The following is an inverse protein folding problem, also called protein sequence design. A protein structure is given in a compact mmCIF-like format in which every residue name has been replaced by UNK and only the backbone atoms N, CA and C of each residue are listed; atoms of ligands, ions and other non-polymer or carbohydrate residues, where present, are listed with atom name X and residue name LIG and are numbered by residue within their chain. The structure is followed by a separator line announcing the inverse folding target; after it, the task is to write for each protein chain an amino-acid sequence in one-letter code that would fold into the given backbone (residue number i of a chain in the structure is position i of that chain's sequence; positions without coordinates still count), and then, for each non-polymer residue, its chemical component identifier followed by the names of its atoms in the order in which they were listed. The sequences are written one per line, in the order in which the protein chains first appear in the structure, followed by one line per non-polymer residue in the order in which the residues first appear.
data_IF_321267680208
#
_entry.id   IF_321267680208
#
_cell.length_a   1.000
_cell.length_b   1.000
_cell.length_c   1.000
_cell.angle_alpha   90.00
_cell.angle_beta   90.00
_cell.angle_gamma   90.00
#
_symmetry.space_group_name_H-M   'P 1'
#
loop_
_entity.id
_entity.type
_entity.pdbx_description
1 polymer ?
#
# COMPACT_ATOMS: atom_id res chain seq x y z
N UNK A 1 -3.57 -31.50 2.51
CA UNK A 1 -4.87 -30.62 2.88
C UNK A 1 -3.79 -29.47 2.50
N UNK A 2 -4.78 -28.46 1.73
CA UNK A 2 -4.82 -27.48 1.87
C UNK A 2 -4.98 -26.54 3.24
N UNK A 3 -3.81 -26.44 3.36
CA UNK A 3 -3.69 -25.39 4.69
C UNK A 3 -4.23 -24.02 4.50
N UNK A 4 -5.44 -23.67 4.73
CA UNK A 4 -5.97 -21.96 4.73
C UNK A 4 -5.52 -21.42 6.19
N UNK A 5 -4.54 -20.29 5.94
CA UNK A 5 -4.16 -18.95 6.41
C UNK A 5 -5.19 -18.60 7.21
N UNK A 6 -5.16 -18.81 8.83
CA UNK A 6 -6.47 -17.67 9.39
C UNK A 6 -5.96 -16.54 10.29
N UNK A 7 -4.15 -16.37 10.51
CA UNK A 7 -3.61 -15.37 10.66
C UNK A 7 -2.18 -15.17 9.97
N UNK A 8 -2.04 -13.43 10.17
CA UNK A 8 -0.45 -12.96 9.69
C UNK A 8 0.12 -12.40 10.53
N UNK A 9 1.82 -12.67 10.36
CA UNK A 9 2.34 -12.03 12.00
C UNK A 9 3.11 -10.93 11.34
N UNK A 10 3.76 -10.30 11.98
CA UNK A 10 4.63 -9.22 12.11
C UNK A 10 5.77 -9.21 13.51
N UNK A 11 6.69 -8.54 13.42
CA UNK A 11 7.31 -8.18 14.52
C UNK A 11 8.76 -6.95 14.73
N UNK A 12 8.95 -6.17 15.49
CA UNK A 12 9.77 -5.11 15.21
C UNK A 12 10.18 -5.35 16.73
N UNK A 13 11.59 -4.81 16.37
CA UNK A 13 12.90 -5.12 17.52
C UNK A 13 13.20 -3.37 17.47
N UNK A 14 13.32 -3.26 19.06
CA UNK A 14 13.49 -1.77 18.99
C UNK A 14 14.10 -1.66 20.45
N UNK A 15 15.18 -0.49 20.72
CA UNK A 15 15.59 -0.58 22.24
C UNK A 15 14.66 0.63 22.59
N UNK A 16 14.39 -0.24 24.24
CA UNK A 16 14.90 -1.28 24.50
C UNK A 16 13.37 -2.12 24.44
N UNK A 17 12.61 -2.17 23.70
CA UNK A 17 11.53 -2.77 23.33
C UNK A 17 11.42 -3.70 22.22
N UNK A 18 10.57 -4.53 22.10
CA UNK A 18 9.99 -5.56 21.25
C UNK A 18 8.91 -5.72 21.52
N UNK A 19 8.29 -5.92 19.87
CA UNK A 19 6.95 -6.11 19.99
C UNK A 19 6.86 -7.40 19.08
N UNK A 20 5.59 -8.95 18.77
CA UNK A 20 5.28 -9.44 17.72
C UNK A 20 3.89 -8.86 17.96
N UNK A 21 3.02 -8.74 17.30
CA UNK A 21 1.62 -8.50 16.50
C UNK A 21 1.27 -9.58 15.38
N UNK A 22 -0.22 -9.66 15.47
CA UNK A 22 -0.55 -10.79 14.27
C UNK A 22 -2.09 -10.33 14.47
N UNK A 23 -2.92 -10.67 13.22
CA UNK A 23 -4.14 -10.43 12.98
C UNK A 23 -4.85 -12.44 12.97
N UNK A 24 -6.23 -12.39 13.68
CA UNK A 24 -6.80 -13.02 13.88
C UNK A 24 -8.14 -13.36 12.77
N UNK A 25 -8.14 -13.86 11.68
CA UNK A 25 -9.44 -13.66 10.62
C UNK A 25 -10.78 -14.85 11.29
N UNK A 26 -11.78 -13.87 12.19
CA UNK A 26 -12.77 -14.10 12.69
C UNK A 26 -13.82 -14.32 12.33
N UNK A 27 -14.31 -13.54 11.27
CA UNK A 27 -15.67 -13.42 10.38
C UNK A 27 -15.59 -12.09 9.32
N UNK A 28 -14.28 -11.68 8.75
CA UNK A 28 -14.01 -10.89 7.85
C UNK A 28 -14.68 -10.98 6.93
N UNK A 29 -14.79 -9.64 5.65
CA UNK A 29 -15.44 -10.31 4.81
C UNK A 29 -14.52 -10.25 3.57
N UNK A 30 -14.11 -11.68 3.11
CA UNK A 30 -13.19 -12.09 2.83
C UNK A 30 -13.67 -11.51 1.08
N UNK A 31 -14.41 -11.70 0.67
CA UNK A 31 -14.56 -10.42 -0.93
C UNK A 31 -14.21 -8.98 -0.79
N UNK A 32 -13.97 -8.00 0.08
CA UNK A 32 -13.84 -7.09 0.41
C UNK A 32 -12.05 -6.99 0.69
N UNK A 33 -11.79 -8.07 1.58
CA UNK A 33 -10.33 -8.22 1.97
C UNK A 33 -9.17 -8.42 0.40
N UNK A 34 -9.76 -9.19 -0.44
CA UNK A 34 -9.64 -9.82 -1.52
C UNK A 34 -9.41 -8.71 -2.59
N UNK A 35 -10.25 -7.34 -2.77
CA UNK A 35 -10.76 -6.97 -3.69
C UNK A 35 -9.69 -5.50 -3.17
N UNK A 36 -9.56 -5.35 -2.01
CA UNK A 36 -8.55 -4.37 -0.88
C UNK A 36 -7.04 -4.45 -1.37
N UNK A 37 -6.68 -6.01 -1.82
CA UNK A 37 -5.52 -6.59 -1.70
C UNK A 37 -4.97 -6.74 -3.05
N UNK A 38 -5.90 -6.27 -4.04
CA UNK A 38 -5.70 -7.07 -5.40
C UNK A 38 -4.97 -5.80 -6.04
N UNK A 39 -3.41 -5.84 -6.77
CA UNK A 39 -2.92 -5.52 -7.32
C UNK A 39 -3.37 -5.12 -8.75
N UNK A 40 -3.96 -4.16 -9.19
CA UNK A 40 -4.08 -3.52 -10.41
C UNK A 40 -3.00 -2.76 -11.28
N UNK A 41 -2.05 -2.29 -10.83
CA UNK A 41 -1.06 -1.39 -11.29
C UNK A 41 -0.26 -2.57 -12.06
N UNK A 42 -0.05 -2.03 -13.40
CA UNK A 42 1.09 -2.58 -14.24
C UNK A 42 2.21 -1.73 -14.55
N UNK A 43 3.16 -2.45 -15.07
CA UNK A 43 4.57 -1.62 -15.11
C UNK A 43 4.94 -0.71 -14.00
N UNK A 44 4.91 -1.18 -12.66
CA UNK A 44 5.38 -0.62 -11.59
C UNK A 44 6.80 -1.48 -11.54
N UNK A 45 8.06 -1.14 -11.66
CA UNK A 45 9.48 -1.70 -11.13
C UNK A 45 9.83 -0.91 -10.01
N UNK A 46 9.88 -2.21 -8.93
CA UNK A 46 9.97 -1.75 -7.38
C UNK A 46 11.07 -2.71 -6.71
N UNK A 47 11.92 -2.12 -5.70
CA UNK A 47 12.43 -3.51 -4.26
C UNK A 47 11.60 -3.46 -3.58
N UNK A 48 10.17 -3.34 -3.47
CA UNK A 48 9.55 -3.31 -2.50
C UNK A 48 9.44 -4.39 -2.17
N UNK A 49 9.13 -4.86 -0.48
CA UNK A 49 9.05 -6.49 -0.08
C UNK A 49 7.89 -7.23 -0.42
N UNK A 50 7.68 -7.92 -1.85
CA UNK A 50 6.13 -8.10 -1.85
C UNK A 50 5.25 -9.25 -0.89
N UNK A 51 4.39 -8.94 -0.93
CA UNK A 51 2.96 -9.76 0.04
C UNK A 51 3.18 -11.41 -1.00
N UNK A 52 2.75 -12.20 -0.03
CA UNK A 52 3.28 -13.83 -0.60
C UNK A 52 1.56 -13.85 -0.15
N UNK A 53 0.61 -14.18 -0.84
CA UNK A 53 -0.26 -14.63 -1.20
C UNK A 53 -0.98 -15.68 -0.72
N UNK A 54 -2.30 -16.03 0.49
CA UNK A 54 -2.19 -17.53 1.07
C UNK A 54 -3.43 -17.47 0.88
N UNK A 55 -4.24 -19.04 0.60
CA UNK A 55 -5.51 -19.17 0.27
C UNK A 55 -6.05 -18.67 2.16
N UNK A 56 -7.41 -17.83 2.65
CA UNK A 56 -7.57 -17.32 3.61
C UNK A 56 -8.99 -18.20 4.32
N UNK A 57 -9.49 -18.54 5.45
CA UNK A 57 -9.94 -18.96 6.41
C UNK A 57 -10.50 -17.79 7.44
N UNK A 58 -11.90 -17.65 7.69
CA UNK A 58 -12.43 -17.35 9.16
C UNK A 58 -12.28 -18.30 10.06
N UNK A 59 -12.36 -18.19 11.63
CA UNK A 59 -12.89 -19.34 12.23
C UNK A 59 -14.17 -19.41 12.30
N UNK A 60 -14.80 -18.58 12.40
CA UNK A 60 -16.54 -18.70 12.19
C UNK A 60 -16.90 -19.90 10.74
N UNK A 61 -16.01 -20.06 9.91
CA UNK A 61 -16.46 -21.47 8.89
C UNK A 61 -16.28 -22.01 9.44
N UNK A 62 -15.20 -22.64 10.50
CA UNK A 62 -14.76 -23.77 11.61
C UNK A 62 -15.99 -23.84 12.32
N UNK A 63 -15.88 -22.86 13.08
CA UNK A 63 -16.49 -23.03 14.20
C UNK A 63 -17.43 -21.54 14.74
N UNK A 64 -18.82 -21.65 14.08
CA UNK A 64 -20.22 -20.71 14.00
C UNK A 64 -20.14 -20.17 15.20
N UNK A 65 -19.80 -20.35 16.42
CA UNK A 65 -19.80 -20.06 18.05
C UNK A 65 -19.04 -19.42 18.04
N UNK A 66 -18.04 -19.00 17.15
CA UNK A 66 -17.11 -17.67 18.09
C UNK A 66 -17.22 -16.88 17.64
N UNK A 67 -17.36 -15.63 18.78
CA UNK A 67 -17.58 -14.19 18.42
C UNK A 67 -15.83 -13.44 19.29
N UNK A 68 -15.77 -11.81 18.77
CA UNK A 68 -14.81 -11.50 19.44
C UNK A 68 -14.92 -10.97 20.45
N UNK A 69 -15.65 -10.91 21.27
CA UNK A 69 -15.98 -10.87 22.39
C UNK A 69 -15.42 -12.27 23.35
N UNK A 70 -16.09 -13.44 22.45
CA UNK A 70 -15.71 -15.13 23.16
C UNK A 70 -13.92 -15.06 23.09
N UNK A 71 -13.16 -14.58 21.87
CA UNK A 71 -12.22 -14.34 21.72
C UNK A 71 -11.19 -13.67 22.62
N UNK A 72 -11.62 -12.25 22.52
CA UNK A 72 -10.73 -11.75 23.55
C UNK A 72 -10.49 -12.14 24.58
N UNK A 73 -11.62 -12.37 25.52
CA UNK A 73 -12.03 -12.88 26.70
C UNK A 73 -10.53 -14.25 26.58
N UNK A 74 -11.02 -15.46 26.01
CA UNK A 74 -10.29 -16.69 25.60
C UNK A 74 -8.72 -16.39 25.90
N UNK A 75 -8.00 -15.38 24.48
CA UNK A 75 -6.62 -15.42 24.60
C UNK A 75 -6.40 -14.25 25.88
N UNK A 76 -7.20 -13.52 26.46
CA UNK A 76 -7.00 -12.58 27.46
C UNK A 76 -6.70 -13.54 28.57
N UNK A 77 -7.69 -14.27 29.14
CA UNK A 77 -7.22 -15.08 30.16
C UNK A 77 -6.26 -16.55 30.02
N UNK A 78 -6.18 -16.88 28.83
CA UNK A 78 -4.92 -17.65 28.51
C UNK A 78 -3.23 -17.05 28.54
N UNK A 79 -3.00 -15.34 28.31
CA UNK A 79 -2.11 -14.63 28.40
C UNK A 79 -2.16 -14.49 30.12
N UNK A 80 -3.40 -14.73 30.88
CA UNK A 80 -2.95 -14.15 32.63
C UNK A 80 -3.02 -15.12 32.89
N UNK A 81 -3.30 -16.71 32.79
CA UNK A 81 -3.14 -17.91 33.13
C UNK A 81 -1.55 -18.47 33.28
N UNK A 82 -0.92 -17.94 32.05
CA UNK A 82 0.57 -18.51 31.08
C UNK A 82 1.72 -17.80 32.06
N UNK A 83 2.48 -18.52 32.74
CA UNK A 83 3.71 -17.83 33.52
C UNK A 83 4.52 -16.96 32.05
N UNK A 84 5.05 -15.61 32.03
CA UNK A 84 6.14 -15.35 30.67
C UNK A 84 7.35 -15.83 30.53
N UNK A 85 7.88 -17.00 31.15
CA UNK A 85 9.32 -17.15 31.41
C UNK A 85 9.15 -18.68 31.10
N UNK A 86 8.19 -19.51 31.88
CA UNK A 86 7.91 -20.82 31.76
C UNK A 86 7.14 -21.40 30.71
N UNK A 87 6.15 -20.42 30.24
CA UNK A 87 5.36 -20.90 29.53
C UNK A 87 4.31 -21.81 29.87
N UNK A 88 4.09 -21.86 31.34
CA UNK A 88 3.27 -23.06 32.19
C UNK A 88 2.09 -21.74 32.55
N UNK A 89 0.82 -23.06 32.60
CA UNK A 89 -0.73 -22.44 32.81
C UNK A 89 -0.21 -22.60 34.22
N UNK A 90 -0.44 -21.59 35.17
CA UNK A 90 -0.18 -21.99 36.77
C UNK A 90 -2.25 -21.48 36.69
N UNK A 91 -2.71 -21.39 36.05
CA UNK A 91 -4.31 -21.36 36.74
C UNK A 91 -4.94 -20.20 37.25
N UNK A 92 -6.05 -20.31 38.12
CA UNK A 92 -6.58 -19.46 38.87
C UNK A 92 -5.71 -18.28 39.84
N UNK A 93 -4.20 -19.26 40.04
CA UNK A 93 -3.61 -19.37 40.93
C UNK A 93 -3.13 -17.81 40.60
N UNK A 94 -2.55 -17.91 39.48
CA UNK A 94 -1.47 -16.99 38.51
C UNK A 94 -2.39 -15.74 37.91
N UNK A 95 -3.43 -16.49 37.20
CA UNK A 95 -4.45 -15.08 37.43
C UNK A 95 -4.59 -14.01 38.27
N UNK A 96 -4.81 -14.48 39.65
CA UNK A 96 -5.18 -13.59 40.76
C UNK A 96 -4.06 -12.61 41.24
N UNK A 97 -2.43 -13.42 41.11
CA UNK A 97 -1.18 -12.00 41.09
C UNK A 97 -1.20 -11.10 39.88
N UNK A 98 -2.33 -10.96 38.42
CA UNK A 98 -2.33 -10.35 37.24
C UNK A 98 -3.26 -9.10 38.28
N UNK A 99 -3.43 -7.58 36.75
CA UNK A 99 -4.05 -6.90 37.20
C UNK A 99 -5.37 -7.03 36.58
N UNK A 100 -5.35 -8.08 36.15
CA UNK A 100 -6.70 -8.80 35.02
C UNK A 100 -6.45 -7.69 34.05
N UNK A 101 -7.65 -7.60 32.89
CA UNK A 101 -7.88 -6.75 31.85
C UNK A 101 -8.32 -5.16 32.18
N UNK A 102 -7.34 -4.71 31.49
CA UNK A 102 -7.34 -2.97 31.79
C UNK A 102 -7.79 -2.30 30.37
N UNK A 103 -8.81 -1.41 30.40
CA UNK A 103 -9.39 -0.99 29.37
C UNK A 103 -7.99 0.23 29.55
N UNK A 104 -7.91 0.94 28.12
CA UNK A 104 -7.01 2.18 28.43
C UNK A 104 -7.94 2.78 27.04
N UNK A 105 -7.64 4.40 27.69
CA UNK A 105 -8.38 5.08 26.52
C UNK A 105 -6.89 5.66 25.47
N UNK A 106 -7.09 5.65 24.42
CA UNK A 106 -5.98 5.98 23.45
C UNK A 106 -5.83 7.44 23.34
N UNK A 107 -5.48 8.25 24.43
CA UNK A 107 -5.75 9.51 24.54
C UNK A 107 -4.28 10.66 24.65
N UNK A 108 -4.21 11.77 24.26
CA UNK A 108 -2.94 12.36 24.54
C UNK A 108 -2.80 12.85 26.36
N UNK A 109 -3.83 12.48 26.61
CA UNK A 109 -3.98 12.64 28.30
C UNK A 109 -3.38 11.79 29.11
N UNK A 110 -3.71 10.43 28.42
CA UNK A 110 -3.27 8.78 29.09
C UNK A 110 -2.18 8.61 28.34
N UNK A 111 -1.70 9.10 27.42
CA UNK A 111 -0.32 8.37 26.79
C UNK A 111 0.38 9.89 25.85
N UNK A 112 0.76 10.51 26.50
CA UNK A 112 1.55 12.23 26.19
C UNK A 112 2.25 12.03 25.24
N UNK A 113 2.08 12.59 23.99
CA UNK A 113 2.81 12.62 22.92
C UNK A 113 1.86 11.30 21.72
N UNK A 114 0.98 11.14 21.91
CA UNK A 114 0.14 10.33 20.72
C UNK A 114 -0.36 10.72 19.68
N UNK A 115 -0.70 12.39 20.41
CA UNK A 115 -1.63 12.68 18.98
C UNK A 115 -0.16 13.08 18.10
N UNK A 116 1.20 13.43 18.39
CA UNK A 116 2.43 13.42 17.42
C UNK A 116 2.35 12.29 16.41
N UNK A 117 2.51 11.09 17.53
CA UNK A 117 2.64 9.90 16.99
C UNK A 117 1.16 9.49 15.97
N UNK A 118 -0.08 9.66 15.75
CA UNK A 118 -0.82 9.89 15.12
C UNK A 118 -1.04 10.48 14.07
N UNK A 119 -0.56 11.76 14.04
CA UNK A 119 -0.12 12.68 13.09
C UNK A 119 0.75 12.37 11.95
N UNK A 120 2.16 12.01 12.71
CA UNK A 120 2.99 11.36 11.96
C UNK A 120 2.42 10.33 11.17
N UNK A 121 1.86 9.17 11.43
CA UNK A 121 1.36 8.13 11.24
C UNK A 121 0.16 7.95 9.96
N UNK A 122 -0.50 9.47 10.09
CA UNK A 122 -1.29 10.10 9.28
C UNK A 122 -0.61 10.88 7.81
N UNK A 123 0.43 11.60 8.15
CA UNK A 123 1.12 12.05 7.27
C UNK A 123 1.43 11.18 6.07
N UNK A 124 2.12 12.11 4.61
CA UNK A 124 2.08 12.11 3.45
C UNK A 124 3.36 10.64 3.14
N UNK A 125 4.69 11.58 4.01
CA UNK A 125 5.36 11.05 3.96
C UNK A 125 5.92 9.68 4.78
N UNK A 126 5.25 9.38 5.71
CA UNK A 126 4.81 7.99 6.48
C UNK A 126 3.89 7.14 5.44
N UNK A 127 2.69 7.51 5.42
CA UNK A 127 2.01 6.73 4.40
C UNK A 127 2.33 6.11 3.25
N UNK A 128 2.67 6.83 2.83
CA UNK A 128 3.34 7.14 0.96
C UNK A 128 4.85 7.42 0.72
N UNK A 129 5.55 8.46 1.36
CA UNK A 129 6.92 8.62 1.49
C UNK A 129 7.70 7.73 1.70
N UNK A 130 7.61 6.40 2.72
CA UNK A 130 8.15 5.69 3.06
C UNK A 130 8.05 4.28 1.87
N UNK A 131 7.42 4.67 0.95
CA UNK A 131 7.59 3.78 -0.32
C UNK A 131 8.91 3.54 -0.70
N UNK A 132 9.72 2.57 -0.91
CA UNK A 132 10.91 2.37 -1.44
C UNK A 132 10.49 2.87 -3.22
N UNK A 133 12.11 3.64 -3.45
CA UNK A 133 11.71 4.05 -5.21
C UNK A 133 11.17 2.97 -6.21
N UNK A 134 10.56 3.71 -6.88
CA UNK A 134 10.18 2.39 -7.96
C UNK A 134 9.77 3.34 -9.65
N UNK A 135 9.57 2.97 -10.34
CA UNK A 135 9.60 3.35 -11.67
C UNK A 135 8.49 2.80 -12.22
N UNK A 136 7.47 3.61 -12.88
CA UNK A 136 6.26 3.24 -13.61
C UNK A 136 6.51 3.77 -14.52
N UNK A 137 6.34 2.53 -15.85
CA UNK A 137 6.57 2.19 -17.51
C UNK A 137 5.67 2.64 -18.35
N UNK A 138 4.86 3.20 -19.35
CA UNK A 138 4.06 2.40 -20.14
C UNK A 138 4.63 3.02 -22.03
N UNK A 139 4.71 1.85 -22.13
CA UNK A 139 4.65 1.91 -24.31
C UNK A 139 3.46 2.30 -24.68
N UNK A 140 3.70 2.91 -25.63
CA UNK A 140 1.80 3.62 -26.58
C UNK A 140 2.74 3.23 -28.27
N UNK A 141 2.13 2.48 -29.01
CA UNK A 141 2.41 2.52 -30.21
C UNK A 141 2.52 3.65 -31.15
N UNK A 142 3.20 3.93 -31.85
CA UNK A 142 2.52 5.36 -32.73
C UNK A 142 2.89 4.77 -34.13
N UNK A 143 1.72 5.15 -35.03
CA UNK A 143 1.94 4.67 -36.06
C UNK A 143 3.10 5.31 -37.16
N UNK A 144 3.93 4.71 -37.80
CA UNK A 144 4.79 5.43 -38.43
C UNK A 144 4.05 5.43 -40.09
N UNK A 145 3.52 6.35 -41.31
CA UNK A 145 3.62 6.49 -42.50
C UNK A 145 4.48 5.85 -43.23
N UNK A 146 5.68 5.60 -42.92
CA UNK A 146 7.19 4.52 -43.54
C UNK A 146 7.06 3.45 -43.24
N UNK A 147 6.52 2.76 -42.14
CA UNK A 147 6.45 1.36 -42.32
C UNK A 147 7.23 0.89 -41.17
N UNK A 148 7.78 1.48 -40.20
CA UNK A 148 8.31 0.76 -39.08
C UNK A 148 7.50 1.59 -37.35
N UNK A 149 7.17 0.61 -36.85
CA UNK A 149 6.38 0.71 -35.68
C UNK A 149 7.16 1.56 -34.42
N UNK A 150 7.05 2.59 -34.31
CA UNK A 150 7.83 2.70 -33.03
C UNK A 150 6.84 3.51 -32.01
N UNK A 151 7.59 2.87 -30.89
CA UNK A 151 7.48 3.08 -29.58
C UNK A 151 7.48 3.85 -28.89
N UNK A 152 6.84 4.81 -28.33
CA UNK A 152 6.68 5.52 -27.43
C UNK A 152 6.35 5.51 -26.13
N UNK A 153 7.90 5.23 -25.15
CA UNK A 153 7.70 4.72 -23.19
C UNK A 153 8.05 6.14 -23.10
N UNK A 154 6.70 6.36 -21.87
CA UNK A 154 6.83 7.35 -21.18
C UNK A 154 7.10 6.63 -19.77
N UNK A 155 8.14 7.09 -19.12
CA UNK A 155 8.33 6.34 -17.44
C UNK A 155 8.64 7.98 -16.58
N UNK A 156 7.37 7.38 -15.34
CA UNK A 156 7.71 8.13 -14.15
C UNK A 156 8.90 7.55 -12.82
N UNK A 157 9.35 8.08 -12.70
CA UNK A 157 10.55 8.10 -11.79
C UNK A 157 9.85 8.30 -9.80
N UNK A 158 9.62 7.46 -9.32
CA UNK A 158 8.93 8.20 -7.87
C UNK A 158 9.93 7.69 -6.44
N UNK A 159 10.12 8.65 -6.16
CA UNK A 159 10.73 8.62 -4.94
C UNK A 159 10.63 9.53 -3.45
N UNK A 160 10.09 9.05 -2.88
CA UNK A 160 9.41 9.51 -1.24
C UNK A 160 8.22 10.08 -1.47
N UNK A 161 7.39 8.69 -2.41
CA UNK A 161 6.16 9.29 -3.08
C UNK A 161 5.70 10.44 -3.73
N UNK A 162 7.25 11.19 -4.21
CA UNK A 162 7.30 12.09 -5.11
C UNK A 162 7.17 11.78 -6.59
N UNK A 163 6.98 12.76 -7.59
CA UNK A 163 7.29 12.80 -9.01
C UNK A 163 9.00 13.18 -9.20
N UNK A 164 9.88 12.13 -9.26
CA UNK A 164 11.21 12.40 -8.96
C UNK A 164 11.54 13.28 -10.12
N UNK A 165 11.33 12.37 -11.39
CA UNK A 165 11.75 12.66 -13.05
C UNK A 165 10.29 11.83 -13.84
N UNK A 166 10.37 12.68 -14.79
CA UNK A 166 9.64 11.97 -16.76
C UNK A 166 10.57 11.54 -17.48
N UNK A 167 10.60 10.63 -18.26
CA UNK A 167 11.27 10.64 -19.04
C UNK A 167 11.01 9.89 -19.83
N UNK A 168 11.28 10.04 -21.34
CA UNK A 168 10.78 9.68 -22.87
C UNK A 168 11.69 8.79 -23.66
N UNK A 169 11.28 7.53 -24.40
CA UNK A 169 12.22 6.94 -24.64
C UNK A 169 11.43 7.17 -25.99
N UNK A 170 11.68 8.43 -27.23
CA UNK A 170 10.81 9.13 -28.21
C UNK A 170 11.07 8.30 -29.62
N UNK A 171 10.34 7.94 -30.46
CA UNK A 171 10.46 7.25 -31.33
C UNK A 171 10.85 8.60 -32.63
N UNK A 172 11.50 7.92 -33.80
CA UNK A 172 12.49 8.64 -34.73
C UNK A 172 11.36 10.05 -35.32
N UNK A 173 10.23 9.30 -35.50
CA UNK A 173 8.73 9.83 -36.12
C UNK A 173 8.29 11.26 -35.14
N UNK A 174 8.87 11.59 -33.63
CA UNK A 174 8.41 12.40 -33.43
C UNK A 174 9.71 13.00 -32.52
N UNK A 175 10.97 12.75 -32.81
CA UNK A 175 12.04 13.44 -32.37
C UNK A 175 11.95 15.08 -33.23
N UNK A 176 11.17 15.44 -33.78
CA UNK A 176 11.40 16.84 -34.22
C UNK A 176 9.47 17.59 -34.28
N UNK A 177 8.77 16.56 -33.72
CA UNK A 177 7.56 17.46 -33.97
C UNK A 177 7.25 18.54 -32.45
N UNK A 178 7.10 19.79 -32.75
CA UNK A 178 7.02 20.87 -31.79
C UNK A 178 6.48 20.26 -30.93
N UNK A 179 4.71 19.88 -31.67
CA UNK A 179 3.69 20.13 -30.49
C UNK A 179 4.07 18.80 -29.67
N UNK A 180 4.90 17.98 -30.00
CA UNK A 180 4.80 16.60 -28.83
C UNK A 180 6.22 17.00 -27.99
N UNK A 181 7.21 18.10 -28.08
CA UNK A 181 8.06 18.52 -27.50
C UNK A 181 7.56 19.17 -26.36
N UNK A 182 6.30 20.51 -26.72
CA UNK A 182 5.76 21.30 -25.90
C UNK A 182 4.84 20.49 -24.89
N UNK A 183 4.36 19.39 -25.31
CA UNK A 183 3.29 18.40 -24.85
C UNK A 183 4.57 17.67 -23.37
N UNK A 184 5.48 17.31 -23.95
CA UNK A 184 6.84 16.43 -23.39
C UNK A 184 6.98 17.84 -21.87
N UNK A 185 7.33 18.47 -22.29
CA UNK A 185 8.04 19.90 -21.59
C UNK A 185 6.26 20.15 -20.39
N UNK A 186 5.63 20.36 -21.08
CA UNK A 186 3.92 20.57 -19.78
C UNK A 186 3.81 18.76 -18.93
N UNK A 187 4.40 17.65 -19.35
CA UNK A 187 4.42 16.25 -18.73
C UNK A 187 5.50 16.44 -17.72
N UNK A 188 6.75 17.06 -17.80
CA UNK A 188 7.81 17.49 -16.74
C UNK A 188 7.31 18.38 -15.86
N UNK A 189 6.31 19.11 -15.91
CA UNK A 189 5.54 20.22 -14.69
C UNK A 189 5.30 19.58 -13.86
N UNK A 190 4.60 18.21 -13.90
CA UNK A 190 4.33 17.65 -12.65
C UNK A 190 5.75 17.17 -11.37
N UNK A 191 6.93 17.44 -11.81
CA UNK A 191 8.20 17.10 -11.25
C UNK A 191 7.76 17.60 -9.71
N UNK A 192 8.22 17.08 -8.77
CA UNK A 192 7.91 17.36 -7.10
C UNK A 192 6.52 17.22 -6.89
N UNK A 193 5.84 17.35 -7.38
CA UNK A 193 4.12 16.55 -6.79
C UNK A 193 4.14 15.12 -6.52
N UNK A 194 3.52 15.44 -5.17
CA UNK A 194 2.45 14.57 -4.78
C UNK A 194 1.98 12.91 -6.02
N UNK A 195 2.76 12.27 -6.38
CA UNK A 195 2.34 11.05 -6.98
C UNK A 195 0.84 10.60 -6.76
N UNK A 196 -0.11 10.49 -7.23
CA UNK A 196 -1.85 10.69 -6.72
C UNK A 196 -2.71 11.32 -8.22
N UNK A 197 -3.70 10.43 -8.10
CA UNK A 197 -4.67 10.32 -9.11
C UNK A 197 -4.87 12.06 -9.55
N UNK A 198 -4.91 12.76 -8.30
CA UNK A 198 -5.41 14.29 -8.73
C UNK A 198 -4.24 14.66 -9.71
N UNK A 199 -2.73 14.38 -9.37
CA UNK A 199 -1.20 15.12 -10.07
C UNK A 199 -1.64 14.32 -11.34
N UNK A 200 -2.34 13.44 -11.93
CA UNK A 200 -2.26 12.54 -12.86
C UNK A 200 -3.45 13.22 -13.88
N UNK A 201 -4.52 13.51 -13.30
CA UNK A 201 -5.47 14.04 -13.77
C UNK A 201 -5.41 15.56 -14.09
N UNK A 202 -4.35 16.17 -13.43
CA UNK A 202 -4.50 17.68 -13.82
C UNK A 202 -3.30 17.36 -14.90
N UNK A 203 -2.44 16.75 -15.02
CA UNK A 203 -1.84 16.52 -16.08
C UNK A 203 -2.39 16.27 -17.44
N UNK A 204 -3.29 15.41 -17.33
CA UNK A 204 -4.20 14.59 -18.11
C UNK A 204 -5.66 15.49 -18.60
N UNK A 205 -5.66 16.68 -17.80
CA UNK A 205 -6.55 17.92 -18.43
C UNK A 205 -5.75 18.94 -19.22
N UNK A 206 -4.78 18.98 -18.64
CA UNK A 206 -3.73 20.10 -19.33
C UNK A 206 -3.34 19.67 -20.93
N UNK A 207 -3.27 18.46 -20.59
CA UNK A 207 -2.85 17.88 -22.38
C UNK A 207 -4.15 17.46 -23.56
N UNK A 208 -4.82 17.41 -22.63
CA UNK A 208 -6.38 17.09 -23.81
C UNK A 208 -7.13 18.86 -24.12
N UNK A 209 -6.54 19.77 -23.12
CA UNK A 209 -7.40 21.09 -23.35
C UNK A 209 -6.62 21.78 -24.33
N UNK A 210 -5.55 21.38 -24.99
CA UNK A 210 -4.69 21.43 -26.14
C UNK A 210 -4.82 20.64 -27.29
N UNK A 211 -6.25 20.21 -27.57
CA UNK A 211 -6.04 19.27 -28.98
C UNK A 211 -6.49 17.52 -28.52
N UNK A 212 -6.65 17.24 -29.60
CA UNK A 212 -6.14 15.66 -29.46
C UNK A 212 -4.70 15.38 -30.37
N UNK A 213 -3.91 15.52 -28.73
CA UNK A 213 -2.21 15.12 -28.93
C UNK A 213 -2.23 13.86 -28.79
N UNK A 214 -0.97 12.94 -29.38
CA UNK A 214 -0.47 11.90 -29.21
C UNK A 214 -0.30 11.51 -27.73
N UNK A 215 -0.41 12.32 -27.03
CA UNK A 215 -0.20 12.01 -25.43
C UNK A 215 -1.08 12.10 -24.95
N UNK A 216 -2.47 12.28 -24.54
CA UNK A 216 -3.81 12.47 -24.37
C UNK A 216 -4.17 11.21 -24.29
N UNK A 217 -4.11 10.56 -25.04
CA UNK A 217 -4.96 9.30 -25.23
C UNK A 217 -4.20 7.98 -24.67
N UNK A 218 -2.87 8.15 -24.66
CA UNK A 218 -2.07 7.28 -24.31
C UNK A 218 -1.93 7.45 -22.38
N UNK A 219 -2.17 8.79 -21.88
CA UNK A 219 -1.89 8.90 -20.25
C UNK A 219 -3.29 8.67 -19.49
N UNK A 220 -4.91 8.56 -20.43
CA UNK A 220 -5.69 7.62 -20.25
C UNK A 220 -4.94 6.73 -19.36
N UNK A 221 -3.98 5.66 -20.35
CA UNK A 221 -3.99 4.31 -19.96
C UNK A 221 -2.97 4.45 -18.85
N UNK A 222 -2.16 5.53 -18.86
CA UNK A 222 -1.31 5.42 -17.86
C UNK A 222 -1.98 5.53 -16.17
N UNK A 223 -3.11 6.72 -16.27
CA UNK A 223 -3.93 6.96 -14.91
C UNK A 223 -4.88 5.52 -14.59
N UNK A 224 -5.00 4.77 -15.48
CA UNK A 224 -5.75 3.59 -15.22
C UNK A 224 -5.20 2.47 -15.05
N UNK A 225 -4.10 2.36 -15.27
CA UNK A 225 -3.05 1.44 -15.06
C UNK A 225 -2.43 1.54 -13.34
N UNK A 226 -2.45 2.43 -12.73
CA UNK A 226 -2.08 2.57 -11.64
C UNK A 226 -3.04 2.94 -10.28
#
# INVERSE_FOLDING_TARGET
PNISQISGTAAKLGRPSSYHHCTLLVNVNKSRLSQSLHHHAKGIISNATASTPAPTLNLQEVCPEVSMDRLIKSLGYEYLRTKAITMEDGGEGQIAKQRGFQTINPTDDWFPGLAKIQSEYQSWEWRYGSTPKFTISQSFDIPDEHGAPGQLVISLEIVKGLIESVCFKIPPALVNDEHFLQDAELLCSVQGRKFTETALDDLKEALTSRGQTYLGTSLDRLVTNV
#
